data_IF_709040397536
#
_entry.id   IF_709040397536
#
_cell.length_a   1.000
_cell.length_b   1.000
_cell.length_c   1.000
_cell.angle_alpha   90.00
_cell.angle_beta   90.00
_cell.angle_gamma   90.00
#
_symmetry.space_group_name_H-M   'P 1'
#
loop_
_entity.id
_entity.type
_entity.pdbx_description
1 polymer ?
#
# COMPACT_ATOMS: atom_id res chain seq x y z
N UNK A 1 0.94 3.78 -11.06
CA UNK A 1 0.37 2.99 -10.64
C UNK A 1 1.24 1.82 -11.12
N UNK A 2 1.29 0.46 -10.02
CA UNK A 2 2.63 -0.68 -10.55
C UNK A 2 2.03 -1.65 -9.89
N UNK A 3 2.56 -2.88 -10.52
CA UNK A 3 2.30 -3.71 -9.72
C UNK A 3 4.08 -4.64 -9.67
N UNK A 4 4.40 -5.00 -8.77
CA UNK A 4 5.45 -6.08 -7.95
C UNK A 4 5.03 -7.68 -7.90
N UNK A 5 6.12 -8.45 -7.80
CA UNK A 5 6.18 -9.97 -7.60
C UNK A 5 6.30 -9.82 -6.03
N UNK A 6 5.47 -9.21 -5.22
CA UNK A 6 5.51 -9.50 -3.88
C UNK A 6 4.57 -9.68 -2.88
N UNK A 7 4.89 -10.02 -1.56
CA UNK A 7 4.04 -9.61 -0.84
C UNK A 7 4.83 -8.40 0.33
N UNK A 8 3.86 -7.62 0.06
CA UNK A 8 3.95 -6.60 1.18
C UNK A 8 3.33 -6.14 2.38
N UNK A 9 4.15 -5.68 3.39
CA UNK A 9 3.05 -5.87 4.76
C UNK A 9 4.11 -4.03 5.33
N UNK A 10 2.84 -3.43 4.70
CA UNK A 10 3.35 -1.90 5.35
C UNK A 10 2.27 -1.41 6.47
N UNK A 11 3.24 -0.66 7.31
CA UNK A 11 2.18 0.01 8.73
C UNK A 11 2.72 1.41 8.57
N UNK A 12 1.34 2.20 8.69
CA UNK A 12 1.59 4.01 9.10
C UNK A 12 1.80 4.06 10.47
N UNK A 13 3.29 4.91 10.60
CA UNK A 13 3.89 5.22 11.48
C UNK A 13 3.26 6.71 11.83
N UNK A 14 2.93 7.68 10.86
CA UNK A 14 2.51 8.71 11.18
C UNK A 14 2.05 9.41 10.18
N UNK A 15 0.74 10.84 10.35
CA UNK A 15 0.30 11.09 9.23
C UNK A 15 -0.88 10.32 8.47
N UNK A 16 -1.54 10.49 7.03
CA UNK A 16 -2.61 9.81 6.62
C UNK A 16 -2.34 9.35 4.83
N UNK A 17 -2.63 8.36 4.48
CA UNK A 17 -1.66 8.25 2.96
C UNK A 17 -3.41 7.44 2.19
N UNK A 18 -3.65 7.35 1.11
CA UNK A 18 -4.78 6.86 -0.01
C UNK A 18 -3.94 5.90 -0.58
N UNK A 19 -4.18 4.46 -0.22
CA UNK A 19 -3.92 3.27 -1.54
C UNK A 19 -5.30 3.26 -2.34
N UNK A 20 -4.34 3.84 -3.63
CA UNK A 20 -5.54 3.64 -4.69
C UNK A 20 -5.01 2.21 -5.52
N UNK A 21 -6.30 1.18 -5.65
CA UNK A 21 -6.46 0.15 -6.51
C UNK A 21 -6.67 0.00 -7.62
N UNK A 22 -7.45 -1.37 -8.16
CA UNK A 22 -8.02 -0.89 -9.72
C UNK A 22 -9.14 -0.64 -9.02
N UNK A 23 -9.96 -0.52 -10.49
CA UNK A 23 -11.42 0.41 -10.62
C UNK A 23 -11.42 1.50 -9.88
N UNK A 24 -10.15 2.41 -9.32
CA UNK A 24 -10.01 3.59 -9.03
C UNK A 24 -10.63 3.46 -7.15
N UNK A 25 -10.67 2.09 -7.07
CA UNK A 25 -10.84 2.22 -5.71
C UNK A 25 -10.50 2.40 -4.55
N UNK A 26 -10.46 3.21 -3.92
CA UNK A 26 -9.33 3.76 -3.07
C UNK A 26 -9.54 3.43 -1.40
N UNK A 27 -8.88 3.81 -0.45
CA UNK A 27 -8.12 3.55 0.59
C UNK A 27 -7.86 4.32 1.31
N UNK A 28 -8.54 4.72 2.31
CA UNK A 28 -7.50 6.08 3.40
C UNK A 28 -7.22 4.82 4.67
N UNK A 29 -6.02 5.67 4.66
CA UNK A 29 -5.45 4.97 5.84
C UNK A 29 -4.79 6.28 7.15
N UNK A 30 -4.92 5.47 8.24
CA UNK A 30 -4.47 6.62 9.56
C UNK A 30 -3.00 5.99 10.27
N UNK A 31 -2.58 6.39 10.79
CA UNK A 31 -1.68 5.98 11.83
C UNK A 31 -2.34 4.85 12.76
N UNK A 32 -1.16 3.92 12.93
CA UNK A 32 -1.44 2.37 13.42
C UNK A 32 -1.89 1.22 12.16
N UNK A 33 -2.40 1.92 11.16
CA UNK A 33 -3.13 1.03 10.01
C UNK A 33 -1.86 0.01 9.40
N UNK A 34 -2.23 -0.90 9.01
CA UNK A 34 -1.81 -1.90 8.70
C UNK A 34 -2.01 -2.51 7.16
N UNK A 35 -1.72 -2.72 6.25
CA UNK A 35 -1.96 -3.33 4.72
C UNK A 35 -1.08 -4.15 4.50
N UNK A 36 -1.52 -5.62 3.80
CA UNK A 36 -1.32 -6.73 3.57
C UNK A 36 -1.61 -6.93 2.04
N UNK A 37 -0.42 -6.13 1.10
CA UNK A 37 -0.71 -6.15 -0.62
C UNK A 37 -0.28 -7.52 -1.11
N UNK A 38 -1.21 -8.46 -1.45
CA UNK A 38 -0.67 -9.87 -1.98
C UNK A 38 -0.70 -9.03 -4.01
N UNK A 39 0.98 -8.53 -4.37
CA UNK A 39 0.85 -8.33 -5.84
C UNK A 39 -0.13 -6.93 -6.27
N UNK A 40 -0.45 -6.97 -5.74
CA UNK A 40 -1.80 -6.01 -5.77
C UNK A 40 -1.18 -5.14 -6.92
N UNK A 41 -2.10 -4.42 -7.61
CA UNK A 41 -1.93 -3.03 -8.75
C UNK A 41 -2.35 -1.94 -7.94
N UNK A 42 -1.32 -1.12 -7.59
CA UNK A 42 -1.64 -0.04 -6.70
C UNK A 42 -0.64 1.55 -6.93
N UNK A 43 -1.17 2.65 -6.23
CA UNK A 43 -0.78 3.59 -6.30
C UNK A 43 -0.83 4.67 -4.75
N UNK A 44 -0.01 4.64 -3.97
CA UNK A 44 0.04 5.70 -2.99
C UNK A 44 -0.08 7.09 -3.41
N UNK A 45 -1.15 8.38 -2.44
CA UNK A 45 -1.25 9.53 -2.38
C UNK A 45 -1.23 10.28 -1.56
N UNK A 46 -0.69 10.99 -1.14
CA UNK A 46 -0.30 11.70 0.36
C UNK A 46 -1.57 13.13 -0.18
N UNK A 47 -2.52 13.08 0.82
CA UNK A 47 -3.73 13.78 0.43
C UNK A 47 -3.67 14.77 1.75
N UNK A 48 -2.60 14.03 2.86
CA UNK A 48 -2.79 14.82 4.25
C UNK A 48 -2.07 15.89 4.37
N UNK A 49 -2.30 17.12 5.36
CA UNK A 49 -1.64 18.36 5.76
C UNK A 49 -0.06 18.09 6.25
N UNK A 50 -0.01 16.68 6.53
CA UNK A 50 1.24 16.69 7.03
C UNK A 50 2.35 15.34 5.93
N UNK A 51 3.66 15.11 6.06
CA UNK A 51 3.83 13.95 5.46
C UNK A 51 3.51 12.20 5.93
N UNK A 52 3.11 11.48 5.37
CA UNK A 52 3.24 10.14 5.79
C UNK A 52 4.46 9.45 5.63
N UNK A 53 4.21 9.09 6.85
CA UNK A 53 5.69 8.22 7.19
C UNK A 53 5.36 6.74 7.90
N UNK A 54 5.48 5.41 6.57
CA UNK A 54 5.31 3.94 6.58
C UNK A 54 6.61 3.01 6.92
N UNK A 55 6.06 2.79 7.33
CA UNK A 55 7.38 0.99 7.27
C UNK A 55 6.65 0.31 6.25
N UNK A 56 7.65 -0.50 5.30
CA UNK A 56 6.83 -1.23 4.16
C UNK A 56 7.99 -2.60 4.36
N UNK A 57 7.76 -3.88 4.34
CA UNK A 57 8.53 -5.05 4.08
C UNK A 57 8.03 -5.29 3.11
N UNK A 58 8.97 -5.21 1.94
CA UNK A 58 8.83 -5.84 0.88
C UNK A 58 9.37 -7.70 0.49
N UNK A 59 8.39 -8.19 0.65
CA UNK A 59 9.10 -10.11 0.09
C UNK A 59 8.40 -10.28 -0.94
N UNK A 60 10.20 -10.78 -2.18
CA UNK A 60 9.95 -11.38 -3.25
C UNK A 60 9.07 -12.36 -3.42
N UNK A 61 7.72 -12.44 -4.34
CA UNK A 61 7.39 -13.72 -4.47
C UNK A 61 6.61 -14.25 -5.88
N UNK A 62 6.34 -15.26 -5.94
CA UNK A 62 6.08 -15.66 -7.65
C UNK A 62 4.25 -15.60 -7.35
N UNK A 63 3.83 -15.47 -8.41
CA UNK A 63 2.46 -15.25 -9.16
C UNK A 63 2.05 -16.59 -9.26
N UNK A 64 0.72 -17.17 -8.42
CA UNK A 64 0.30 -18.35 -9.21
C UNK A 64 -0.09 -18.16 -10.51
N UNK A 65 -0.12 -18.98 -11.50
CA UNK A 65 -0.54 -19.26 -12.64
C UNK A 65 -1.83 -19.73 -12.46
N UNK A 66 -3.00 -19.03 -12.85
CA UNK A 66 -4.48 -19.83 -13.14
C UNK A 66 -4.40 -20.61 -14.04
#
# INVERSE_FOLDING_TARGET
MHTSDSVDCTYLISGSIVLELDENKKVELFEVDSVVQNGTRHKWYNEGEIPALLITTCIGSERKQE
#
